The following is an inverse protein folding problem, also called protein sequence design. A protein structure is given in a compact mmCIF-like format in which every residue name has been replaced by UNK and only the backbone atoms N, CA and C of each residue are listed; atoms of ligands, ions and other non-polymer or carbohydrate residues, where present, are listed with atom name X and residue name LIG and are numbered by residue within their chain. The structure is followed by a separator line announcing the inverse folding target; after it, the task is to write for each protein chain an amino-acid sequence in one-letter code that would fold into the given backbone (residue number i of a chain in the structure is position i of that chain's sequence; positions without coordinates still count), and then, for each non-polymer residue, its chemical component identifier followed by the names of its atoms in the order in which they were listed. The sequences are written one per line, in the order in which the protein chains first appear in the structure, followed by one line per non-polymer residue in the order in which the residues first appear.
data_IF_123724203567
#
_entry.id   IF_123724203567
#
_cell.length_a   1.000
_cell.length_b   1.000
_cell.length_c   1.000
_cell.angle_alpha   90.00
_cell.angle_beta   90.00
_cell.angle_gamma   90.00
#
_symmetry.space_group_name_H-M   'P 1'
#
loop_
_entity.id
_entity.type
_entity.pdbx_description
1 polymer ?
#
# COMPACT_ATOMS: atom_id res chain seq x y z
N UNK A 1 4.59 -22.54 15.81
CA UNK A 1 3.31 -21.38 15.36
C UNK A 1 5.00 -20.59 14.81
N UNK A 2 5.13 -20.17 13.16
CA UNK A 2 5.60 -18.97 12.75
C UNK A 2 5.00 -17.80 13.34
N UNK A 3 5.60 -16.68 13.61
CA UNK A 3 5.31 -15.42 13.67
C UNK A 3 4.62 -14.34 12.58
N UNK A 4 5.53 -14.71 11.46
CA UNK A 4 4.61 -14.66 10.00
C UNK A 4 3.56 -14.80 9.87
N UNK A 5 3.04 -16.25 10.27
CA UNK A 5 1.76 -16.81 9.80
C UNK A 5 0.41 -16.20 10.80
N UNK A 6 0.99 -15.66 11.62
CA UNK A 6 0.09 -15.09 12.76
C UNK A 6 -0.29 -13.49 12.28
N UNK A 7 0.22 -13.08 12.07
CA UNK A 7 0.78 -11.54 11.40
C UNK A 7 -0.06 -11.74 9.65
N UNK A 8 0.12 -12.77 9.32
CA UNK A 8 -0.38 -12.72 7.89
C UNK A 8 -1.90 -13.00 8.25
N UNK A 9 -2.69 -13.58 8.67
CA UNK A 9 -4.08 -14.03 9.12
C UNK A 9 -4.47 -13.12 10.50
N UNK A 10 -3.70 -12.05 10.72
CA UNK A 10 -4.33 -10.91 11.62
C UNK A 10 -4.12 -9.53 10.37
N UNK A 11 -3.37 -9.92 9.40
CA UNK A 11 -3.92 -8.80 8.03
C UNK A 11 -4.87 -9.26 6.76
N UNK A 12 -4.64 -10.37 7.02
CA UNK A 12 -6.31 -11.00 6.60
C UNK A 12 -7.62 -10.36 7.35
N UNK A 13 -7.85 -10.30 8.82
CA UNK A 13 -8.89 -10.17 9.14
C UNK A 13 -9.13 -8.54 9.59
N UNK A 14 -7.72 -7.98 9.52
CA UNK A 14 -8.02 -6.30 9.39
C UNK A 14 -8.52 -5.81 7.89
N UNK A 15 -7.99 -6.66 6.76
CA UNK A 15 -8.54 -6.04 5.57
C UNK A 15 -9.84 -6.65 5.58
N UNK A 16 -10.91 -7.83 6.02
CA UNK A 16 -12.09 -7.91 6.22
C UNK A 16 -12.91 -7.41 6.63
N UNK A 17 -12.57 -6.97 8.46
CA UNK A 17 -13.47 -6.64 8.94
C UNK A 17 -13.37 -5.23 9.64
N UNK A 18 -11.65 -4.85 9.25
CA UNK A 18 -11.06 -3.17 9.64
C UNK A 18 -10.96 -3.14 10.80
N UNK A 19 -9.74 -2.60 11.40
CA UNK A 19 -8.96 -2.14 12.47
C UNK A 19 -10.10 -1.68 13.76
N UNK A 20 -10.96 -0.93 13.01
CA UNK A 20 -12.04 -1.03 14.83
C UNK A 20 -13.07 -2.88 15.35
N UNK A 21 -13.33 -3.64 14.32
CA UNK A 21 -13.56 -4.74 14.59
C UNK A 21 -12.98 -6.11 15.00
N UNK A 22 -11.55 -5.73 14.26
CA UNK A 22 -10.56 -7.23 14.89
C UNK A 22 -9.88 -6.97 15.67
N UNK A 23 -10.09 -8.12 16.89
CA UNK A 23 -9.73 -8.91 18.20
C UNK A 23 -8.63 -9.53 18.07
N UNK A 24 -7.86 -9.52 19.29
CA UNK A 24 -6.94 -10.56 19.63
C UNK A 24 -7.39 -11.73 19.43
N UNK A 25 -8.15 -11.88 20.33
CA UNK A 25 -9.11 -13.32 20.34
C UNK A 25 -9.73 -13.65 19.10
N UNK A 26 -9.83 -13.09 17.79
CA UNK A 26 -10.31 -13.66 16.37
C UNK A 26 -9.12 -14.34 15.81
N UNK A 27 -8.18 -13.12 16.51
CA UNK A 27 -6.53 -13.52 15.34
C UNK A 27 -6.23 -14.98 16.10
N UNK A 28 -5.98 -15.44 17.91
CA UNK A 28 -6.06 -16.36 18.23
C UNK A 28 -7.17 -17.69 18.12
N UNK A 29 -8.31 -17.32 17.92
CA UNK A 29 -8.88 -18.19 16.73
C UNK A 29 -8.99 -18.95 15.11
N UNK A 30 -8.35 -17.73 14.76
CA UNK A 30 -7.97 -17.94 13.05
C UNK A 30 -6.81 -18.85 13.10
N UNK A 31 -5.64 -18.79 14.00
CA UNK A 31 -4.27 -19.48 13.64
C UNK A 31 -4.56 -20.68 14.59
N UNK A 32 -5.83 -20.60 15.30
CA UNK A 32 -5.88 -22.19 15.99
C UNK A 32 -4.88 -21.72 17.29
N UNK A 33 -4.63 -21.24 17.71
CA UNK A 33 -3.61 -20.65 18.72
C UNK A 33 -4.46 -20.48 20.61
N UNK A 34 -3.59 -20.79 21.66
CA UNK A 34 -3.73 -20.11 22.75
C UNK A 34 -3.99 -18.98 23.09
N UNK A 35 -5.22 -17.85 23.42
CA UNK A 35 -4.75 -16.73 23.54
C UNK A 35 -4.21 -16.08 24.54
N UNK A 36 -3.83 -16.74 25.41
CA UNK A 36 -3.30 -15.94 26.63
C UNK A 36 -1.55 -16.91 26.33
N UNK A 37 -1.04 -17.24 25.04
CA UNK A 37 0.13 -17.40 24.55
C UNK A 37 0.56 -16.73 23.47
N UNK A 38 -0.22 -16.21 22.78
CA UNK A 38 -0.96 -14.90 21.98
C UNK A 38 -0.27 -13.77 22.50
N UNK A 39 -1.07 -13.47 23.81
CA UNK A 39 -0.42 -12.36 24.63
C UNK A 39 1.27 -11.88 25.14
N UNK A 40 1.40 -12.95 25.08
CA UNK A 40 3.16 -12.88 25.53
C UNK A 40 3.96 -12.19 24.34
N UNK A 41 3.26 -12.68 23.23
CA UNK A 41 3.93 -12.01 22.15
C UNK A 41 3.04 -10.31 21.36
N UNK A 42 2.04 -10.62 21.77
CA UNK A 42 1.26 -9.32 21.28
C UNK A 42 0.26 -9.22 22.52
N UNK A 43 0.49 -8.29 23.68
CA UNK A 43 -0.10 -7.92 25.14
C UNK A 43 -2.03 -7.41 24.57
N UNK A 44 -1.75 -6.73 23.64
CA UNK A 44 -2.75 -5.80 23.15
C UNK A 44 -3.18 -6.10 21.74
N UNK A 45 -4.06 -5.51 20.96
CA UNK A 45 -4.73 -5.03 19.54
C UNK A 45 -3.42 -4.49 19.30
N UNK A 46 -3.37 -3.50 19.90
CA UNK A 46 -2.34 -2.38 19.24
C UNK A 46 -0.77 -2.97 19.08
N UNK A 47 -0.01 -3.82 19.49
CA UNK A 47 0.99 -4.72 19.58
C UNK A 47 0.98 -5.40 18.72
N UNK A 48 -0.41 -5.99 18.21
CA UNK A 48 -0.54 -6.89 17.11
C UNK A 48 -0.79 -6.36 15.95
N UNK A 49 -1.69 -5.31 16.13
CA UNK A 49 -1.71 -4.32 14.82
C UNK A 49 -0.03 -3.38 13.89
N UNK A 50 0.58 -2.97 14.93
CA UNK A 50 1.56 -2.33 14.71
C UNK A 50 2.49 -3.42 13.70
N UNK A 51 2.94 -4.33 14.90
CA UNK A 51 3.54 -5.33 14.02
C UNK A 51 2.76 -6.18 12.46
N UNK A 52 1.70 -6.28 11.85
CA UNK A 52 0.82 -6.93 11.16
C UNK A 52 1.75 -5.80 9.85
N UNK A 53 1.20 -4.61 10.32
CA UNK A 53 1.41 -3.24 9.48
C UNK A 53 2.90 -3.12 8.67
N UNK A 54 3.82 -3.32 10.01
CA UNK A 54 5.43 -3.57 9.95
C UNK A 54 5.93 -4.42 8.80
N UNK A 55 4.77 -5.65 8.96
CA UNK A 55 5.06 -6.63 8.06
C UNK A 55 4.91 -6.27 6.98
N UNK A 56 3.51 -6.25 6.72
CA UNK A 56 3.25 -5.87 5.34
C UNK A 56 4.10 -4.44 4.77
N UNK A 57 4.42 -3.79 5.64
CA UNK A 57 5.48 -2.72 4.94
C UNK A 57 6.83 -3.85 4.51
N UNK A 58 7.51 -4.28 5.00
CA UNK A 58 8.39 -4.74 4.77
C UNK A 58 8.30 -5.74 3.29
N UNK A 59 7.12 -6.48 3.34
CA UNK A 59 6.37 -7.01 1.95
C UNK A 59 6.54 -6.15 0.77
N UNK A 60 5.68 -5.19 1.03
CA UNK A 60 5.88 -4.15 -0.17
C UNK A 60 6.97 -3.76 -0.30
N UNK A 61 8.36 -3.07 0.42
CA UNK A 61 9.49 -2.68 0.13
C UNK A 61 10.46 -4.33 -0.55
N UNK A 62 10.51 -5.16 -0.20
CA UNK A 62 11.02 -6.26 -1.10
C UNK A 62 10.22 -6.49 -2.28
N UNK A 63 9.20 -6.21 -2.53
CA UNK A 63 8.44 -6.16 -3.85
C UNK A 63 8.72 -4.80 -4.81
N UNK A 64 9.12 -3.83 -3.84
CA UNK A 64 9.52 -2.15 -4.30
C UNK A 64 10.94 -2.67 -5.09
N UNK A 65 11.84 -3.35 -4.33
CA UNK A 65 13.33 -3.94 -4.70
C UNK A 65 13.62 -4.58 -5.63
N UNK A 66 12.72 -5.76 -5.76
CA UNK A 66 12.69 -6.76 -7.04
C UNK A 66 12.00 -6.36 -8.03
N UNK A 67 10.99 -5.15 -8.17
CA UNK A 67 10.79 -4.24 -8.98
C UNK A 67 11.69 -3.77 -9.83
N UNK A 68 12.31 -2.82 -9.07
CA UNK A 68 13.23 -1.69 -9.00
C UNK A 68 14.83 -2.46 -10.26
N UNK A 69 15.16 -3.73 -9.54
CA UNK A 69 16.21 -4.55 -9.97
C UNK A 69 15.39 -5.38 -11.22
N UNK A 70 14.05 -5.57 -11.82
CA UNK A 70 13.81 -6.42 -12.66
C UNK A 70 14.11 -5.26 -14.17
N UNK A 71 15.33 -5.62 -14.74
CA UNK A 71 16.07 -5.33 -15.91
C UNK A 71 14.92 -5.28 -17.53
N UNK A 72 14.32 -6.40 -17.06
CA UNK A 72 13.23 -6.65 -18.43
C UNK A 72 11.78 -5.61 -18.64
N UNK A 73 12.03 -5.41 -17.26
CA UNK A 73 10.53 -4.11 -17.20
C UNK A 73 11.36 -2.36 -17.43
N UNK A 74 10.95 -1.76 -18.19
CA UNK A 74 10.71 -0.06 -18.33
C UNK A 74 10.59 0.43 -16.94
N UNK A 75 11.14 1.26 -16.91
CA UNK A 75 10.39 2.55 -15.49
C UNK A 75 8.63 2.87 -15.46
N UNK A 76 8.05 2.68 -16.90
CA UNK A 76 6.82 3.23 -17.15
C UNK A 76 6.43 2.09 -16.94
N UNK A 77 6.73 0.61 -16.92
CA UNK A 77 5.67 -0.48 -16.70
C UNK A 77 5.90 -0.48 -15.03
N UNK A 78 7.01 -0.70 -14.64
CA UNK A 78 7.54 -0.69 -13.10
C UNK A 78 6.54 0.60 -12.44
N UNK A 79 6.65 1.72 -12.91
CA UNK A 79 5.66 2.80 -12.10
C UNK A 79 3.75 2.44 -12.22
N UNK A 80 3.88 1.44 -13.26
CA UNK A 80 2.22 1.08 -13.70
C UNK A 80 1.91 -0.31 -12.92
N UNK A 81 3.09 -0.65 -12.41
CA UNK A 81 2.82 -2.37 -12.22
C UNK A 81 2.26 -2.55 -10.56
N UNK A 82 1.72 -1.11 -9.96
CA UNK A 82 1.11 -1.37 -8.80
C UNK A 82 -0.15 -1.38 -9.28
N UNK A 83 -0.50 -0.85 -10.43
CA UNK A 83 -2.38 -1.17 -10.61
C UNK A 83 -2.77 -2.65 -10.67
N UNK A 84 -1.31 -3.38 -11.24
CA UNK A 84 -1.56 -4.65 -11.66
C UNK A 84 -1.98 -5.30 -10.39
N UNK A 85 -0.71 -5.61 -9.61
CA UNK A 85 -0.60 -5.77 -8.08
C UNK A 85 -2.02 -5.30 -7.54
N UNK A 86 -2.55 -4.07 -7.55
CA UNK A 86 -4.06 -3.76 -7.16
C UNK A 86 -4.96 -4.14 -7.61
N UNK A 87 -5.05 -5.05 -9.04
CA UNK A 87 -5.99 -5.79 -9.81
C UNK A 87 -6.32 -6.92 -9.04
N UNK A 88 -4.75 -7.70 -8.84
CA UNK A 88 -4.50 -9.24 -8.67
C UNK A 88 -5.00 -9.35 -6.92
N UNK A 89 -4.77 -8.18 -6.17
CA UNK A 89 -5.52 -7.83 -4.47
C UNK A 89 -6.73 -8.15 -4.71
N UNK A 90 -8.06 -7.23 -5.40
CA UNK A 90 -9.25 -7.09 -5.80
C UNK A 90 -9.51 -8.33 -5.96
N UNK A 91 -9.21 -9.21 -7.05
CA UNK A 91 -9.47 -10.55 -7.39
C UNK A 91 -9.58 -11.81 -6.48
N UNK A 92 -8.70 -11.25 -5.77
CA UNK A 92 -8.51 -12.10 -4.59
C UNK A 92 -9.01 -11.67 -3.44
N UNK A 93 -10.07 -10.76 -3.45
CA UNK A 93 -10.63 -10.52 -2.41
C UNK A 93 -9.73 -9.84 -1.00
N UNK A 94 -7.98 -9.41 -1.37
CA UNK A 94 -7.45 -8.80 -0.54
C UNK A 94 -7.36 -7.46 -0.95
N UNK A 95 -7.15 -6.61 0.24
CA UNK A 95 -6.77 -4.88 0.24
C UNK A 95 -5.88 -4.33 0.85
N UNK A 96 -4.63 -4.92 1.21
CA UNK A 96 -3.44 -4.42 1.61
C UNK A 96 -3.00 -3.22 2.02
N UNK A 97 -3.12 -2.57 0.63
CA UNK A 97 -2.96 -0.98 0.56
C UNK A 97 -3.55 -0.13 1.10
N UNK A 98 -4.91 -0.34 1.43
CA UNK A 98 -5.91 0.43 2.37
C UNK A 98 -5.87 0.54 3.80
N UNK A 99 -5.15 -0.33 4.36
CA UNK A 99 -4.47 -0.54 5.73
C UNK A 99 -3.70 0.81 6.36
N UNK A 100 -3.00 1.20 5.37
CA UNK A 100 -2.22 2.42 5.69
C UNK A 100 -2.65 3.56 6.00
N UNK A 101 -4.06 3.60 4.81
CA UNK A 101 -5.06 5.02 5.14
C UNK A 101 -5.78 4.39 6.28
N UNK A 102 -6.24 3.57 6.81
CA UNK A 102 -7.35 3.08 7.82
C UNK A 102 -6.82 2.89 8.93
N UNK A 103 -5.20 2.85 9.36
CA UNK A 103 -4.29 3.45 10.54
C UNK A 103 -4.38 4.98 10.79
N UNK A 104 -3.93 5.59 9.74
CA UNK A 104 -4.04 6.89 9.64
C UNK A 104 -5.10 7.49 10.23
N UNK A 105 -6.47 7.23 10.15
CA UNK A 105 -7.28 7.41 10.40
C UNK A 105 -8.25 7.28 11.22
N UNK A 106 -7.70 5.94 11.79
CA UNK A 106 -7.84 5.54 12.98
C UNK A 106 -7.22 5.94 13.99
N UNK A 107 -6.09 6.12 14.16
CA UNK A 107 -4.71 6.93 14.99
C UNK A 107 -4.31 8.43 14.00
N UNK A 108 -5.42 9.26 14.83
CA UNK A 108 -5.16 10.37 14.00
C UNK A 108 -3.48 11.63 14.71
N UNK A 109 -3.54 10.78 15.58
CA UNK A 109 -2.52 11.66 16.55
C UNK A 109 -0.94 11.21 15.52
N UNK A 110 -0.13 12.03 14.86
CA UNK A 110 1.07 11.59 14.29
C UNK A 110 2.39 11.58 15.25
N UNK A 111 1.84 11.60 16.35
CA UNK A 111 2.74 11.16 17.10
C UNK A 111 2.89 9.81 17.79
N UNK A 112 1.72 9.18 16.66
CA UNK A 112 1.58 7.68 17.67
C UNK A 112 1.59 6.40 16.71
N UNK A 113 3.05 5.57 17.22
CA UNK A 113 3.61 4.99 16.63
C UNK A 113 3.03 4.24 15.01
N UNK A 114 1.72 3.74 14.91
CA UNK A 114 0.92 3.24 13.96
C UNK A 114 1.01 4.12 12.67
N UNK A 115 0.36 5.35 13.12
CA UNK A 115 0.67 6.60 12.53
C UNK A 115 1.55 7.03 11.69
N UNK A 116 2.91 7.09 12.21
CA UNK A 116 4.64 6.90 11.63
C UNK A 116 4.50 6.00 10.82
N UNK A 117 4.31 4.76 10.81
CA UNK A 117 4.81 3.96 10.10
C UNK A 117 3.85 3.80 8.83
N UNK A 118 2.29 4.20 9.31
CA UNK A 118 1.95 4.65 7.81
C UNK A 118 1.89 5.56 7.13
N UNK A 119 2.61 6.95 7.78
CA UNK A 119 3.31 7.60 7.43
C UNK A 119 4.66 7.74 5.89
N UNK A 120 5.22 6.58 7.21
CA UNK A 120 6.63 6.44 6.23
C UNK A 120 6.62 5.59 5.09
N UNK A 121 5.17 3.78 5.48
CA UNK A 121 5.14 3.99 3.98
C UNK A 121 4.47 4.66 2.72
N UNK A 122 3.75 5.35 2.78
CA UNK A 122 3.61 6.59 2.35
C UNK A 122 4.69 7.59 1.72
N UNK A 123 5.53 7.98 1.82
CA UNK A 123 6.56 8.62 1.97
C UNK A 123 7.32 7.70 0.96
N UNK A 124 7.73 6.74 1.58
CA UNK A 124 8.45 5.56 0.50
C UNK A 124 7.33 5.12 -0.83
N UNK A 125 6.63 5.62 -0.67
CA UNK A 125 5.83 5.11 -2.32
C UNK A 125 5.80 6.43 -3.55
N UNK A 126 6.12 7.52 -2.71
CA UNK A 126 5.99 8.78 -3.56
C UNK A 126 7.88 8.93 -3.73
N UNK A 127 8.38 8.45 -3.13
CA UNK A 127 10.55 8.37 -3.29
C UNK A 127 10.03 7.18 -4.33
N UNK A 128 9.76 6.23 -4.51
CA UNK A 128 9.67 5.17 -5.65
C UNK A 128 9.42 5.79 -6.46
N UNK A 129 8.10 6.52 -6.40
CA UNK A 129 7.72 6.97 -7.81
C UNK A 129 8.50 7.77 -8.03
N UNK A 130 9.08 8.99 -7.74
CA UNK A 130 9.57 9.98 -7.74
C UNK A 130 11.78 9.33 -8.33
N UNK A 131 11.64 8.46 -8.02
CA UNK A 131 13.01 8.12 -8.44
C UNK A 131 12.69 7.44 -10.17
N UNK A 132 11.52 6.54 -10.56
CA UNK A 132 11.39 6.11 -11.61
C UNK A 132 11.49 7.23 -12.60
N UNK A 133 10.31 8.28 -12.03
CA UNK A 133 10.23 9.26 -13.00
C UNK A 133 11.33 10.71 -13.19
N UNK A 134 11.74 9.93 -12.40
CA UNK A 134 13.92 10.79 -12.27
C UNK A 134 14.28 10.20 -13.55
N UNK A 135 14.56 9.00 -13.31
CA UNK A 135 15.09 7.86 -14.56
C UNK A 135 14.53 7.85 -15.94
N UNK A 136 13.14 8.66 -16.10
CA UNK A 136 11.92 8.88 -17.54
C UNK A 136 12.63 9.80 -17.98
N UNK A 137 13.47 11.04 -17.20
CA UNK A 137 14.02 11.85 -17.38
C UNK A 137 12.28 13.17 -17.89
N UNK A 138 11.20 13.02 -17.14
CA UNK A 138 9.99 13.59 -17.26
C UNK A 138 10.22 15.51 -16.84
N UNK A 139 9.39 16.26 -16.85
CA UNK A 139 9.42 17.71 -16.55
C UNK A 139 8.95 17.61 -15.07
N UNK A 140 9.41 18.25 -13.89
CA UNK A 140 9.11 18.11 -12.93
C UNK A 140 8.55 17.31 -12.32
N UNK A 141 9.54 15.88 -12.36
CA UNK A 141 9.42 14.45 -11.82
C UNK A 141 8.51 14.73 -10.46
N UNK A 142 9.23 15.51 -9.29
CA UNK A 142 8.46 15.86 -8.17
C UNK A 142 6.85 16.15 -7.68
N UNK A 143 6.16 16.95 -8.90
CA UNK A 143 5.04 17.61 -9.52
C UNK A 143 4.47 16.23 -10.13
N UNK A 144 4.96 15.34 -10.69
CA UNK A 144 4.17 13.85 -11.47
C UNK A 144 3.81 13.10 -11.08
N UNK A 145 5.31 12.93 -9.68
CA UNK A 145 5.06 11.92 -8.85
C UNK A 145 3.84 12.44 -7.41
N UNK A 146 3.68 13.41 -7.28
CA UNK A 146 2.21 13.92 -6.00
C UNK A 146 1.37 13.63 -7.14
N UNK A 147 0.98 13.84 -8.42
CA UNK A 147 0.14 13.76 -9.19
C UNK A 147 -0.64 12.04 -8.82
N UNK A 148 0.61 11.35 -9.38
CA UNK A 148 0.42 9.38 -9.45
C UNK A 148 0.04 9.23 -8.04
N UNK A 149 0.64 10.01 -6.61
CA UNK A 149 0.61 9.28 -5.43
C UNK A 149 -1.23 9.67 -5.34
N UNK A 150 -1.81 10.84 -5.90
CA UNK A 150 -2.97 11.36 -5.35
C UNK A 150 -3.77 10.25 -5.97
N UNK A 151 -3.38 10.02 -7.29
CA UNK A 151 -4.76 9.04 -8.25
C UNK A 151 -4.04 7.66 -7.15
N UNK A 152 -3.03 7.02 -6.79
CA UNK A 152 -3.13 5.64 -6.09
C UNK A 152 -3.59 6.27 -4.94
N UNK A 153 -4.05 7.36 -3.93
CA UNK A 153 -4.45 7.26 -2.93
C UNK A 153 -5.77 7.05 -2.70
N UNK A 154 -6.21 8.17 -3.82
CA UNK A 154 -7.97 8.24 -3.96
C UNK A 154 -8.29 6.95 -4.55
N UNK A 155 -7.49 6.20 -5.40
CA UNK A 155 -8.13 4.95 -5.55
C UNK A 155 -8.51 3.77 -4.32
N UNK A 156 -7.07 3.49 -3.25
CA UNK A 156 -6.99 3.19 -2.15
C UNK A 156 -7.91 3.66 -1.55
N UNK A 157 -8.52 4.67 -1.07
CA UNK A 157 -9.53 5.56 -0.44
C UNK A 157 -10.53 4.74 -0.58
N UNK A 158 -11.25 4.96 -1.77
CA UNK A 158 -12.48 4.33 -3.04
C UNK A 158 -12.44 2.86 -2.34
N UNK A 159 -11.35 2.07 -2.33
CA UNK A 159 -11.75 0.73 -1.95
C UNK A 159 -12.02 0.72 -1.02
N UNK A 160 -11.85 1.67 0.56
CA UNK A 160 -12.32 1.46 1.75
C UNK A 160 -13.82 1.17 1.87
N UNK A 161 -14.61 2.42 0.25
CA UNK A 161 -15.74 2.62 0.55
C UNK A 161 -16.64 0.87 -0.54
N UNK A 162 -16.23 1.07 -1.66
CA UNK A 162 -16.70 0.20 -2.67
C UNK A 162 -15.28 -0.31 -3.56
N UNK A 163 -14.92 -2.01 -2.81
CA UNK A 163 -13.82 -2.51 -3.71
C UNK A 163 -14.26 -3.12 -4.93
N UNK A 164 -14.18 -2.00 -6.02
CA UNK A 164 -14.60 -2.15 -7.10
C UNK A 164 -13.27 -2.26 -7.99
N UNK A 165 -12.73 -3.04 -9.28
CA UNK A 165 -12.09 -3.59 -10.24
C UNK A 165 -12.31 -2.18 -11.03
N UNK A 166 -13.28 -1.83 -11.55
CA UNK A 166 -13.39 -0.47 -12.06
C UNK A 166 -13.10 1.37 -11.54
N UNK A 167 -12.76 1.17 -9.99
CA UNK A 167 -11.98 2.16 -9.78
C UNK A 167 -10.37 2.25 -9.88
N UNK A 168 -9.82 0.52 -9.72
CA UNK A 168 -8.30 0.53 -10.37
C UNK A 168 -8.05 0.55 -11.79
N UNK A 169 -8.72 0.38 -12.43
CA UNK A 169 -8.72 0.37 -13.86
C UNK A 169 -8.75 1.82 -14.37
N UNK A 170 -9.78 2.80 -13.28
CA UNK A 170 -9.78 3.98 -13.82
C UNK A 170 -8.74 4.69 -13.36
N UNK A 171 -8.35 4.60 -12.76
CA UNK A 171 -6.47 5.02 -11.64
C UNK A 171 -5.81 4.73 -12.34
N UNK A 172 -5.37 3.43 -13.01
CA UNK A 172 -4.07 2.86 -13.86
C UNK A 172 -4.59 4.04 -15.25
N UNK A 173 -5.17 3.94 -16.02
CA UNK A 173 -5.53 4.97 -17.02
C UNK A 173 -5.50 6.63 -16.79
N UNK A 174 -5.79 7.08 -15.80
CA UNK A 174 -5.58 8.25 -15.31
C UNK A 174 -4.10 8.06 -14.88
N UNK A 175 -2.92 7.25 -14.21
CA UNK A 175 -1.68 7.16 -14.50
C UNK A 175 -1.07 7.27 -15.66
N UNK A 176 -1.75 6.42 -16.21
CA UNK A 176 -1.01 6.90 -17.94
C UNK A 176 -1.05 7.89 -18.51
N UNK A 177 -2.40 9.18 -18.47
CA UNK A 177 -2.58 9.86 -19.02
C UNK A 177 -1.75 10.78 -18.63
N UNK A 178 -1.37 10.89 -16.97
CA UNK A 178 -0.70 11.64 -16.54
C UNK A 178 0.99 11.43 -16.93
N UNK A 179 1.22 10.56 -17.05
CA UNK A 179 2.64 9.74 -18.14
C UNK A 179 2.46 10.64 -19.00
N UNK A 180 1.78 10.30 -19.56
CA UNK A 180 1.76 10.74 -21.51
C UNK A 180 1.57 12.25 -21.89
N UNK A 181 1.16 12.83 -20.58
CA UNK A 181 1.03 14.05 -20.58
C UNK A 181 2.56 15.12 -20.16
N UNK A 182 3.06 14.31 -19.22
CA UNK A 182 4.87 14.33 -18.53
C UNK A 182 5.56 14.45 -20.07
N UNK A 183 5.64 13.53 -20.36
CA UNK A 183 6.44 13.19 -22.12
C UNK A 183 6.19 14.12 -23.15
N UNK A 184 4.72 14.53 -23.50
CA UNK A 184 4.51 15.36 -23.83
C UNK A 184 4.93 16.77 -23.76
N UNK A 185 5.23 17.38 -22.55
CA UNK A 185 5.47 18.40 -22.22
C UNK A 185 6.95 18.67 -22.67
N UNK A 186 8.14 17.28 -22.45
CA UNK A 186 9.51 17.52 -22.38
C UNK A 186 9.84 17.24 -23.91
N UNK A 187 8.97 17.00 -24.53
CA UNK A 187 8.73 16.65 -25.81
C UNK A 187 8.58 18.24 -26.75
N UNK A 188 8.74 19.12 -25.73
CA UNK A 188 8.15 20.69 -26.36
C UNK A 188 6.45 20.51 -26.91
N UNK A 189 5.99 19.56 -27.25
CA UNK A 189 4.44 19.25 -27.70
C UNK A 189 3.55 20.51 -27.22
N UNK A 190 3.43 20.72 -25.89
CA UNK A 190 2.95 21.44 -25.01
C UNK A 190 3.59 22.82 -24.65
N UNK A 191 3.80 23.88 -25.45
CA UNK A 191 4.23 25.19 -25.55
C UNK A 191 3.48 25.87 -25.40
#
# INVERSE_FOLDING_TARGET
MQREDVLGEALKLLELQGIANTTLEMVAERVDYPLDELRRFWPDKEAILYDALRYLSQQIDVWRRQLMLDETQTAEQKLLARYQALSECVKNNRYPGCLFIAACTFYPDPGHPIHQLADQQKSAAYDFTHELLTTLEVDDPAMVAKQMELVLEGCLSRMLVNRSQADVDTAHRLAEDILRFARCRQGGALA
#
